data_IF_349099566914
#
_entry.id   IF_349099566914
#
_cell.length_a   1.000
_cell.length_b   1.000
_cell.length_c   1.000
_cell.angle_alpha   90.00
_cell.angle_beta   90.00
_cell.angle_gamma   90.00
#
_symmetry.space_group_name_H-M   'P 1'
#
loop_
_entity.id
_entity.type
_entity.pdbx_description
1 polymer ?
#
# COMPACT_ATOMS: atom_id res chain seq x y z
N UNK A 1 40.39 4.23 -22.81
CA UNK A 1 39.27 3.37 -22.16
C UNK A 1 39.35 2.52 -23.98
N UNK A 2 39.78 1.42 -24.72
CA UNK A 2 39.08 0.87 -25.16
C UNK A 2 38.19 0.12 -25.35
N UNK A 3 36.85 0.01 -25.85
CA UNK A 3 35.85 -0.47 -25.38
C UNK A 3 35.85 -2.16 -26.58
N UNK A 4 36.02 -2.89 -25.96
CA UNK A 4 35.86 -4.46 -26.79
C UNK A 4 34.68 -4.76 -27.59
N UNK A 5 34.56 -4.54 -28.88
CA UNK A 5 33.05 -4.83 -30.12
C UNK A 5 32.62 -5.96 -29.56
N UNK A 6 32.98 -7.32 -29.11
CA UNK A 6 32.83 -8.62 -29.18
C UNK A 6 32.48 -8.91 -27.44
N UNK A 7 31.81 -7.50 -27.23
CA UNK A 7 31.52 -8.09 -25.48
C UNK A 7 30.26 -8.57 -24.93
N UNK A 8 30.11 -10.02 -25.16
CA UNK A 8 28.50 -10.39 -24.87
C UNK A 8 27.89 -9.37 -24.05
N UNK A 9 28.07 -8.89 -23.11
CA UNK A 9 27.24 -7.80 -22.53
C UNK A 9 26.94 -6.60 -22.89
N UNK A 10 27.22 -6.13 -24.19
CA UNK A 10 26.77 -5.36 -25.38
C UNK A 10 25.28 -5.46 -25.60
N UNK A 11 25.17 -6.91 -25.66
CA UNK A 11 24.16 -7.44 -26.29
C UNK A 11 22.93 -7.64 -25.36
N UNK A 12 22.06 -7.39 -24.97
CA UNK A 12 20.94 -7.58 -24.35
C UNK A 12 20.09 -8.93 -24.54
N UNK A 13 19.92 -9.95 -22.82
CA UNK A 13 19.34 -11.30 -23.77
C UNK A 13 18.13 -10.99 -24.57
N UNK A 14 18.32 -11.78 -25.73
CA UNK A 14 16.56 -12.20 -26.12
C UNK A 14 15.26 -11.46 -25.96
N UNK A 15 15.17 -12.09 -24.68
CA UNK A 15 14.14 -11.80 -23.67
C UNK A 15 13.99 -10.16 -23.29
N UNK A 16 14.96 -9.41 -23.01
CA UNK A 16 15.07 -8.29 -22.50
C UNK A 16 14.85 -7.34 -24.45
N UNK A 17 15.44 -7.76 -25.34
CA UNK A 17 15.34 -7.22 -26.39
C UNK A 17 14.06 -7.33 -27.27
N UNK A 18 13.11 -8.38 -26.85
CA UNK A 18 11.78 -8.60 -27.16
C UNK A 18 10.71 -7.60 -26.86
N UNK A 19 11.27 -7.31 -25.42
CA UNK A 19 10.32 -6.56 -24.33
C UNK A 19 10.47 -4.91 -24.90
N UNK A 20 11.62 -4.44 -25.16
CA UNK A 20 12.46 -3.39 -25.74
C UNK A 20 12.12 -2.60 -26.81
N UNK A 21 11.74 -3.63 -27.94
CA UNK A 21 10.94 -3.82 -29.14
C UNK A 21 9.38 -3.36 -28.93
N UNK A 22 8.67 -3.86 -27.68
CA UNK A 22 7.53 -3.25 -27.39
C UNK A 22 7.47 -2.00 -27.36
N UNK A 23 6.30 -1.36 -28.06
CA UNK A 23 6.02 0.39 -28.01
C UNK A 23 5.72 0.51 -26.51
N UNK A 24 5.91 1.84 -26.09
CA UNK A 24 5.48 2.04 -24.99
C UNK A 24 4.21 2.66 -24.85
N UNK A 25 3.56 2.23 -24.42
CA UNK A 25 2.22 2.27 -23.88
C UNK A 25 2.00 3.58 -23.20
N UNK A 26 1.81 4.75 -23.50
CA UNK A 26 1.75 5.81 -22.23
C UNK A 26 0.22 5.92 -22.26
N UNK A 27 -0.27 5.07 -21.10
CA UNK A 27 -1.45 5.90 -20.66
C UNK A 27 -1.98 6.65 -19.72
N UNK A 28 -1.63 8.12 -20.08
CA UNK A 28 -1.86 9.03 -19.43
C UNK A 28 -3.17 9.01 -18.82
N UNK A 29 -3.88 8.41 -19.08
CA UNK A 29 -5.44 8.22 -17.96
C UNK A 29 -5.01 7.33 -16.70
N UNK A 30 -3.78 6.95 -16.29
CA UNK A 30 -3.51 5.91 -15.51
C UNK A 30 -2.78 6.59 -14.72
N UNK A 31 -2.33 8.49 -15.03
CA UNK A 31 -1.65 9.10 -14.08
C UNK A 31 -2.40 10.03 -13.30
N UNK A 32 -3.96 9.89 -13.67
CA UNK A 32 -4.72 10.83 -13.00
C UNK A 32 -5.07 10.66 -11.22
N UNK A 33 -5.11 11.08 -10.37
CA UNK A 33 -5.23 11.54 -9.26
C UNK A 33 -7.12 11.01 -8.95
N UNK A 34 -7.03 10.49 -8.63
CA UNK A 34 -9.11 10.34 -8.67
C UNK A 34 -9.56 11.37 -7.84
N UNK A 35 -10.12 11.90 -8.95
CA UNK A 35 -11.09 13.75 -8.13
C UNK A 35 -11.69 13.55 -6.91
N UNK A 36 -12.76 12.38 -6.77
CA UNK A 36 -13.75 11.79 -5.80
C UNK A 36 -13.01 10.81 -4.73
N UNK A 37 -13.66 11.11 -3.75
CA UNK A 37 -13.20 9.70 -2.67
C UNK A 37 -13.42 8.51 -3.00
N UNK A 38 -13.10 7.59 -2.66
CA UNK A 38 -13.27 5.97 -2.68
C UNK A 38 -14.81 6.31 -2.36
N UNK A 39 -15.49 5.38 -2.54
CA UNK A 39 -17.00 5.48 -2.19
C UNK A 39 -16.98 4.61 -1.03
N UNK A 40 -18.08 4.97 -0.36
CA UNK A 40 -18.33 4.30 0.99
C UNK A 40 -18.44 2.89 0.59
N UNK A 41 -18.07 1.96 1.79
CA UNK A 41 -17.81 0.23 1.42
C UNK A 41 -19.59 0.19 1.46
N UNK A 42 -20.11 -0.81 0.06
CA UNK A 42 -21.57 -1.17 0.68
C UNK A 42 -21.55 -2.19 1.68
N UNK A 43 -22.94 -2.58 2.23
CA UNK A 43 -23.09 -3.70 2.83
C UNK A 43 -22.34 -4.88 1.89
N UNK A 44 -22.36 -5.00 0.63
CA UNK A 44 -21.98 -6.03 -0.16
C UNK A 44 -20.95 -6.24 -0.26
N UNK A 45 -19.90 -5.32 0.14
CA UNK A 45 -18.26 -4.98 -0.48
C UNK A 45 -17.65 -5.37 1.08
N UNK A 46 -18.74 -5.22 2.31
CA UNK A 46 -17.82 -5.71 3.67
C UNK A 46 -18.25 -6.79 3.67
N UNK A 47 -19.44 -7.67 2.89
CA UNK A 47 -19.65 -8.63 3.29
C UNK A 47 -18.21 -10.02 2.44
N UNK A 48 -17.54 -9.02 1.21
CA UNK A 48 -16.64 -10.02 0.51
C UNK A 48 -15.46 -9.71 0.84
N UNK A 49 -15.38 -8.75 2.08
CA UNK A 49 -14.02 -8.73 3.04
C UNK A 49 -13.32 -9.85 4.02
N UNK A 50 -14.57 -11.10 3.68
CA UNK A 50 -14.31 -12.12 4.41
C UNK A 50 -13.99 -12.10 5.99
N UNK A 51 -14.24 -13.63 7.19
CA UNK A 51 -14.05 -13.43 8.33
C UNK A 51 -12.88 -12.78 8.16
N UNK A 52 -12.19 -12.37 9.35
CA UNK A 52 -10.82 -12.08 9.78
C UNK A 52 -10.75 -13.72 10.23
N UNK A 53 -9.22 -14.02 10.41
CA UNK A 53 -8.69 -15.40 10.98
C UNK A 53 -9.53 -15.57 13.01
N UNK A 54 -9.53 -16.75 13.07
CA UNK A 54 -10.35 -17.00 14.28
C UNK A 54 -9.57 -16.31 15.07
N UNK A 55 -9.35 -15.52 16.11
CA UNK A 55 -8.88 -15.29 17.32
C UNK A 55 -8.18 -14.08 17.05
N UNK A 56 -8.29 -13.23 16.08
CA UNK A 56 -7.78 -11.92 16.07
C UNK A 56 -8.75 -11.01 16.81
N UNK A 57 -9.81 -11.03 16.81
CA UNK A 57 -11.04 -9.63 17.56
C UNK A 57 -10.96 -10.05 19.13
N UNK A 58 -10.58 -11.32 19.63
CA UNK A 58 -10.72 -10.88 21.35
C UNK A 58 -9.71 -10.54 21.76
N UNK A 59 -8.10 -10.55 21.31
CA UNK A 59 -7.01 -9.71 21.50
C UNK A 59 -7.30 -8.36 22.23
N UNK A 60 -8.18 -7.96 21.06
CA UNK A 60 -8.33 -6.27 21.29
C UNK A 60 -8.75 -5.97 22.41
N UNK A 61 -9.43 -6.92 23.63
CA UNK A 61 -10.00 -6.16 24.13
C UNK A 61 -9.92 -6.90 25.47
N UNK A 62 -9.00 -7.54 25.74
CA UNK A 62 -8.34 -8.47 26.96
C UNK A 62 -6.96 -7.54 27.38
N UNK A 63 -7.10 -6.64 28.29
CA UNK A 63 -6.33 -6.03 29.19
C UNK A 63 -5.11 -7.41 29.79
N UNK A 64 -4.18 -7.41 30.40
CA UNK A 64 -3.59 -8.53 31.48
C UNK A 64 -4.11 -7.47 32.89
N UNK A 65 -3.94 -8.81 33.63
CA UNK A 65 -4.83 -8.42 34.97
C UNK A 65 -4.28 -7.46 36.03
N UNK A 66 -3.21 -6.93 35.35
CA UNK A 66 -2.05 -5.40 36.39
C UNK A 66 -2.69 -4.30 35.50
N UNK A 67 -2.94 -4.39 34.19
CA UNK A 67 -2.88 -3.16 33.64
C UNK A 67 -4.21 -2.31 33.33
N UNK A 68 -3.57 -1.17 33.40
CA UNK A 68 -4.39 0.26 33.47
C UNK A 68 -5.28 0.21 32.81
N UNK A 69 -6.75 -0.01 32.87
CA UNK A 69 -7.86 0.48 31.52
C UNK A 69 -7.80 1.79 30.85
N UNK A 70 -7.62 3.09 32.32
CA UNK A 70 -7.35 4.46 31.83
C UNK A 70 -5.91 4.29 30.23
N UNK A 71 -4.97 3.71 30.73
CA UNK A 71 -3.56 3.26 29.76
C UNK A 71 -3.87 2.76 28.47
N UNK A 72 -4.72 1.54 28.21
CA UNK A 72 -5.14 0.79 27.28
C UNK A 72 -5.89 1.89 26.38
N UNK A 73 -6.43 2.65 26.92
CA UNK A 73 -7.79 4.15 25.95
C UNK A 73 -6.54 5.04 25.04
N UNK A 74 -5.46 5.07 26.17
CA UNK A 74 -4.72 6.31 25.80
C UNK A 74 -3.69 6.10 24.88
N UNK A 75 -3.60 4.70 24.43
CA UNK A 75 -2.57 3.95 23.27
C UNK A 75 -3.47 3.89 22.25
N UNK A 76 -5.13 3.68 22.47
CA UNK A 76 -5.69 3.63 21.20
C UNK A 76 -5.89 5.16 20.65
N UNK A 77 -5.93 6.36 21.20
CA UNK A 77 -6.03 7.32 20.74
C UNK A 77 -4.80 7.67 20.33
N UNK A 78 -3.22 7.10 20.13
CA UNK A 78 -2.50 7.58 19.75
C UNK A 78 -2.22 6.52 18.28
N UNK A 79 -2.64 5.65 18.06
CA UNK A 79 -2.58 5.40 16.68
C UNK A 79 -3.60 6.06 15.13
N UNK A 80 -4.35 6.56 15.74
CA UNK A 80 -5.13 7.58 15.09
C UNK A 80 -3.48 8.96 14.87
N UNK A 81 -3.12 8.94 13.83
CA UNK A 81 -2.31 9.73 13.02
C UNK A 81 -3.22 11.18 13.12
N UNK A 82 -3.22 12.14 13.89
CA UNK A 82 -3.39 13.38 14.00
C UNK A 82 -3.15 13.90 12.45
N UNK A 83 -4.01 13.91 11.86
CA UNK A 83 -4.06 14.43 10.20
C UNK A 83 -3.57 15.74 10.35
N UNK A 84 -2.58 16.87 10.29
CA UNK A 84 -1.68 17.21 11.21
C UNK A 84 -2.38 18.41 9.91
N UNK A 85 -3.69 19.15 10.01
CA UNK A 85 -3.95 19.84 8.89
C UNK A 85 -2.96 21.09 9.10
N UNK A 86 -2.08 21.54 9.65
CA UNK A 86 -1.04 22.22 9.33
C UNK A 86 -0.80 22.90 8.19
N UNK A 87 -2.14 23.05 7.39
CA UNK A 87 -1.40 24.04 6.26
C UNK A 87 -2.01 25.74 6.86
N UNK A 88 -1.06 26.37 7.88
CA UNK A 88 -0.73 27.21 7.99
C UNK A 88 -0.26 28.02 7.13
N UNK A 89 -0.62 28.87 6.14
CA UNK A 89 -0.50 30.04 5.65
C UNK A 89 -0.34 31.49 6.21
#
# INVERSE_FOLDING_TARGET
MTVNPDDPLREPPEADAMEQAQPVVDDADQDVTPTSPPMEATEADVAEQGSPPAGEQDVLTSLPEDANPADALEQRESIIPADEDHRDG
#
